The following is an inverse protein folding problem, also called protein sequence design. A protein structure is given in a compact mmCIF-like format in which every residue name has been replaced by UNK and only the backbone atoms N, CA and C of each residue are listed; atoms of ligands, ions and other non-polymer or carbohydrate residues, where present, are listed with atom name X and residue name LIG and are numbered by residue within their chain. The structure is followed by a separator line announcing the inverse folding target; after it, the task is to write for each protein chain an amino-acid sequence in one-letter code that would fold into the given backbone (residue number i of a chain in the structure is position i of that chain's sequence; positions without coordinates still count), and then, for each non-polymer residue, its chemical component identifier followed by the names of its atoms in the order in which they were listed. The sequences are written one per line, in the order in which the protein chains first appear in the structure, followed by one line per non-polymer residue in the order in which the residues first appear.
data_IF_079579373831
#
_entry.id   IF_079579373831
#
_cell.length_a   1.000
_cell.length_b   1.000
_cell.length_c   1.000
_cell.angle_alpha   90.00
_cell.angle_beta   90.00
_cell.angle_gamma   90.00
#
_symmetry.space_group_name_H-M   'P 1'
#
loop_
_entity.id
_entity.type
_entity.pdbx_description
1 polymer ?
#
# COMPACT_ATOMS: atom_id res chain seq x y z
N UNK A 1 18.93 -7.38 -5.12
CA UNK A 1 20.04 -7.47 -5.69
C UNK A 1 20.64 -6.85 -6.77
N UNK A 2 20.07 -5.70 -7.65
CA UNK A 2 20.13 -4.81 -7.96
C UNK A 2 21.14 -3.53 -7.43
N UNK A 3 20.10 -3.55 -5.78
CA UNK A 3 20.91 -2.24 -4.92
C UNK A 3 22.22 -2.81 -4.13
N UNK A 4 22.03 -4.20 -4.27
CA UNK A 4 23.93 -5.13 -3.87
C UNK A 4 25.20 -5.24 -4.45
N UNK A 5 24.85 -4.98 -6.04
CA UNK A 5 26.07 -4.87 -6.51
C UNK A 5 26.37 -3.72 -7.59
N UNK A 6 27.62 -3.19 -8.33
CA UNK A 6 27.79 -1.90 -9.01
C UNK A 6 27.59 -1.87 -10.30
N UNK A 7 27.07 -3.89 -10.97
CA UNK A 7 27.22 -4.02 -12.30
C UNK A 7 26.27 -2.83 -13.18
N UNK A 8 26.63 -2.89 -14.27
CA UNK A 8 25.77 -2.44 -15.15
C UNK A 8 25.36 -3.25 -16.35
N UNK A 9 23.70 -3.40 -16.63
CA UNK A 9 23.21 -4.40 -17.21
C UNK A 9 22.68 -3.91 -18.90
N UNK A 10 22.96 -4.84 -19.96
CA UNK A 10 22.31 -4.09 -21.06
C UNK A 10 20.78 -4.54 -21.33
N UNK A 11 20.22 -5.59 -20.70
CA UNK A 11 18.90 -5.77 -19.98
C UNK A 11 18.40 -6.48 -18.55
N UNK A 12 17.66 -5.63 -18.25
CA UNK A 12 16.76 -6.39 -17.02
C UNK A 12 15.46 -6.68 -17.25
N UNK A 13 14.84 -8.01 -17.15
CA UNK A 13 13.86 -8.59 -17.16
C UNK A 13 13.04 -8.85 -16.10
N UNK A 14 12.15 -8.66 -16.03
CA UNK A 14 10.76 -8.76 -15.02
C UNK A 14 10.03 -9.21 -15.46
N UNK A 15 9.38 -10.72 -15.04
CA UNK A 15 8.71 -11.54 -15.66
C UNK A 15 7.63 -11.66 -14.45
N UNK A 16 6.72 -10.89 -14.71
CA UNK A 16 5.70 -10.81 -13.41
C UNK A 16 4.41 -11.58 -13.59
N UNK A 17 4.14 -13.01 -13.91
CA UNK A 17 3.29 -13.40 -13.86
C UNK A 17 2.14 -13.85 -12.94
N UNK A 18 1.84 -12.60 -12.60
CA UNK A 18 0.55 -11.88 -11.58
C UNK A 18 -0.47 -12.77 -12.12
N UNK A 19 -1.04 -14.03 -11.39
CA UNK A 19 -2.21 -14.85 -11.68
C UNK A 19 -3.20 -14.11 -10.96
N UNK A 20 -4.79 -13.83 -10.98
CA UNK A 20 -5.57 -13.21 -9.82
C UNK A 20 -5.32 -13.20 -8.10
N UNK A 21 -4.91 -11.83 -8.22
CA UNK A 21 -4.49 -11.69 -6.54
C UNK A 21 -6.02 -11.64 -5.98
N UNK A 22 -5.93 -12.59 -5.44
CA UNK A 22 -7.25 -11.98 -3.96
C UNK A 22 -7.01 -10.76 -3.62
N UNK A 23 -8.27 -10.28 -2.90
CA UNK A 23 -8.35 -8.95 -2.82
C UNK A 23 -7.48 -8.90 -1.52
N UNK A 24 -6.53 -9.75 -1.01
CA UNK A 24 -5.84 -9.50 0.73
C UNK A 24 -4.57 -9.08 -0.32
N UNK A 25 -4.31 -9.50 -1.35
CA UNK A 25 -3.21 -9.05 -2.26
C UNK A 25 -2.38 -7.72 -2.39
N UNK A 26 -3.95 -7.35 -2.70
CA UNK A 26 -4.05 -5.36 -2.79
C UNK A 26 -3.58 -4.75 -1.31
N UNK A 27 -3.61 -5.13 -0.33
CA UNK A 27 -2.43 -5.19 1.15
C UNK A 27 -1.49 -5.54 1.10
N UNK A 28 -1.09 -5.90 0.33
CA UNK A 28 0.74 -6.65 0.39
C UNK A 28 1.58 -5.88 0.06
N UNK A 29 2.37 -5.38 0.45
CA UNK A 29 3.31 -4.19 -0.10
C UNK A 29 4.51 -4.94 -1.36
N UNK A 30 4.41 -4.58 -2.41
CA UNK A 30 5.15 -4.62 -3.54
C UNK A 30 6.18 -3.84 -4.35
N UNK A 31 7.30 -3.98 -4.03
CA UNK A 31 8.14 -2.85 -4.37
C UNK A 31 9.02 -2.93 -5.79
N UNK A 32 8.37 -3.97 -6.70
CA UNK A 32 9.10 -4.20 -7.86
C UNK A 32 8.15 -2.67 -8.67
N UNK A 33 7.12 -2.45 -8.21
CA UNK A 33 6.45 -1.62 -9.39
C UNK A 33 6.53 -0.01 -9.09
N UNK A 34 7.75 0.32 -7.69
CA UNK A 34 7.33 1.65 -7.37
C UNK A 34 8.41 2.50 -8.22
N UNK A 35 8.00 4.26 -7.66
CA UNK A 35 9.33 4.86 -8.68
C UNK A 35 10.64 4.64 -8.63
N UNK A 36 11.12 4.50 -6.94
CA UNK A 36 12.34 4.40 -6.37
C UNK A 36 12.79 3.08 -7.52
N UNK A 37 12.68 2.19 -7.55
CA UNK A 37 12.76 0.41 -8.09
C UNK A 37 13.24 1.15 -9.77
N UNK A 38 12.17 1.49 -10.11
CA UNK A 38 11.89 1.75 -11.61
C UNK A 38 13.12 2.55 -11.97
N UNK A 39 13.46 3.78 -10.79
CA UNK A 39 14.64 4.92 -11.31
C UNK A 39 16.31 3.94 -11.00
N UNK A 40 15.93 3.25 -10.12
CA UNK A 40 17.52 2.25 -9.84
C UNK A 40 17.38 1.35 -10.99
N UNK A 41 16.39 0.45 -11.70
CA UNK A 41 16.89 -0.13 -12.75
C UNK A 41 17.27 0.12 -14.19
N UNK A 42 16.36 1.71 -14.26
CA UNK A 42 17.72 2.70 -15.06
C UNK A 42 18.91 3.00 -14.87
N UNK A 43 18.74 3.53 -13.73
CA UNK A 43 20.20 3.71 -13.38
C UNK A 43 21.14 2.06 -14.01
N UNK A 44 20.71 1.26 -13.63
CA UNK A 44 21.54 0.77 -13.73
C UNK A 44 22.11 -0.38 -15.07
N UNK A 45 21.51 0.42 -15.96
CA UNK A 45 21.69 0.22 -17.41
C UNK A 45 22.68 0.89 -18.11
N UNK A 46 23.03 0.24 -19.03
CA UNK A 46 24.25 0.77 -19.94
C UNK A 46 23.10 1.56 -20.79
N UNK A 47 24.22 2.37 -22.07
CA UNK A 47 23.35 3.76 -22.87
C UNK A 47 22.58 3.02 -23.73
N UNK A 48 22.66 1.56 -23.74
CA UNK A 48 21.67 1.09 -24.86
C UNK A 48 21.18 0.05 -24.07
N UNK A 49 21.03 -0.25 -22.62
CA UNK A 49 20.13 -0.79 -22.13
C UNK A 49 18.49 -1.09 -22.13
N UNK A 50 17.63 -1.46 -21.63
CA UNK A 50 16.94 -1.15 -21.67
C UNK A 50 16.02 -2.30 -20.64
N UNK A 51 14.70 -2.07 -19.68
CA UNK A 51 14.24 -2.68 -18.75
C UNK A 51 12.98 -3.39 -19.73
N UNK A 52 13.26 -4.73 -19.52
CA UNK A 52 11.79 -5.44 -20.21
C UNK A 52 11.06 -6.00 -18.82
N UNK A 53 9.55 -5.08 -18.93
CA UNK A 53 8.48 -5.75 -17.67
C UNK A 53 7.57 -6.35 -18.74
N UNK A 54 7.14 -7.54 -17.67
CA UNK A 54 5.99 -8.59 -18.71
C UNK A 54 4.95 -8.89 -17.45
N UNK A 55 3.89 -7.96 -18.02
CA UNK A 55 2.57 -8.20 -16.97
C UNK A 55 1.42 -9.38 -17.82
N UNK A 56 0.90 -9.81 -17.03
CA UNK A 56 -0.60 -10.42 -17.27
C UNK A 56 -1.89 -9.13 -17.15
N UNK A 57 -2.57 -9.40 -18.06
CA UNK A 57 -3.57 -8.47 -18.02
C UNK A 57 -4.95 -9.12 -18.29
N UNK A 58 -5.57 -10.23 -16.91
CA UNK A 58 -6.86 -11.69 -17.11
C UNK A 58 -7.73 -10.43 -16.80
N UNK A 59 -7.84 -9.07 -15.64
CA UNK A 59 -9.02 -9.02 -14.89
C UNK A 59 -8.98 -7.37 -15.07
N UNK A 60 -10.29 -6.76 -15.16
CA UNK A 60 -10.12 -5.65 -15.20
C UNK A 60 -9.02 -4.57 -14.23
N UNK A 61 -9.07 -5.51 -12.87
CA UNK A 61 -8.04 -4.49 -11.86
C UNK A 61 -6.85 -5.22 -12.55
N UNK A 62 -6.08 -5.97 -12.84
CA UNK A 62 -5.06 -6.07 -13.40
C UNK A 62 -4.78 -4.60 -14.55
N UNK A 63 -5.84 -4.54 -15.62
CA UNK A 63 -5.44 -3.59 -15.93
C UNK A 63 -4.88 -1.92 -15.51
N UNK A 64 -6.37 -1.85 -14.56
CA UNK A 64 -5.86 -0.76 -13.64
C UNK A 64 -4.76 -0.36 -12.93
N UNK A 65 -4.31 -1.50 -12.89
CA UNK A 65 -3.15 -1.78 -11.84
C UNK A 65 -1.75 -1.42 -12.91
N UNK A 66 -2.25 -2.10 -13.99
CA UNK A 66 -1.39 -1.49 -15.41
C UNK A 66 -1.19 0.28 -15.44
N UNK A 67 -2.40 0.74 -15.42
CA UNK A 67 -2.62 2.21 -15.99
C UNK A 67 -1.94 2.68 -14.65
N UNK A 68 -1.86 2.43 -13.68
CA UNK A 68 -1.13 3.12 -12.41
C UNK A 68 0.26 2.49 -12.42
N UNK A 69 0.59 1.57 -12.74
CA UNK A 69 1.98 1.66 -13.08
C UNK A 69 2.71 1.97 -14.52
N UNK A 70 2.15 2.78 -15.42
CA UNK A 70 2.42 3.06 -16.20
C UNK A 70 2.92 4.81 -15.84
N UNK A 71 1.85 5.43 -14.96
CA UNK A 71 1.84 6.84 -14.11
C UNK A 71 3.46 6.36 -13.39
N UNK A 72 3.78 5.55 -12.68
CA UNK A 72 4.93 5.35 -12.00
C UNK A 72 6.30 5.29 -12.59
N UNK A 73 6.02 4.27 -13.86
CA UNK A 73 7.39 4.70 -14.73
C UNK A 73 7.28 5.97 -15.11
N UNK A 74 6.10 7.04 -15.83
CA UNK A 74 6.32 8.18 -16.64
C UNK A 74 6.98 9.03 -14.82
N UNK A 75 6.22 8.87 -13.60
CA UNK A 75 7.12 9.67 -12.66
C UNK A 75 8.24 9.19 -12.23
N UNK A 76 9.17 7.96 -12.32
CA UNK A 76 10.36 7.75 -12.11
C UNK A 76 11.04 8.90 -13.32
N UNK A 77 10.90 8.23 -14.66
CA UNK A 77 11.71 9.12 -15.72
C UNK A 77 11.43 10.74 -15.36
N UNK A 78 10.52 11.25 -15.42
CA UNK A 78 10.63 12.87 -14.74
C UNK A 78 11.52 13.15 -13.80
N UNK A 79 11.09 12.33 -12.70
CA UNK A 79 12.11 12.74 -11.53
C UNK A 79 13.98 12.60 -11.96
N UNK A 80 14.38 11.93 -12.98
CA UNK A 80 15.97 11.30 -13.17
C UNK A 80 16.08 12.65 -14.42
N UNK A 81 15.24 13.83 -14.75
CA UNK A 81 15.18 14.90 -15.64
C UNK A 81 15.06 14.26 -17.13
N UNK A 82 13.99 13.50 -17.54
CA UNK A 82 13.78 12.52 -18.53
C UNK A 82 12.73 13.77 -19.39
N UNK A 83 12.68 14.72 -19.98
CA UNK A 83 12.11 15.79 -20.67
C UNK A 83 10.92 15.41 -21.26
N UNK A 84 11.03 14.17 -21.94
CA UNK A 84 9.75 13.68 -23.20
C UNK A 84 9.52 11.52 -22.45
N UNK A 85 9.13 11.22 -21.78
CA UNK A 85 9.30 9.82 -21.47
C UNK A 85 8.69 9.04 -22.73
N UNK A 86 7.56 9.96 -23.49
CA UNK A 86 7.24 9.01 -24.42
C UNK A 86 8.19 9.04 -25.54
N UNK A 87 9.17 9.51 -25.55
CA UNK A 87 10.90 8.66 -26.36
C UNK A 87 11.36 7.32 -25.97
N UNK A 88 11.19 6.83 -24.58
CA UNK A 88 11.82 6.24 -23.87
C UNK A 88 11.13 4.93 -23.46
N UNK A 89 9.72 4.33 -24.33
CA UNK A 89 8.73 3.27 -24.10
C UNK A 89 8.03 2.84 -25.11
N UNK A 90 7.92 1.87 -25.00
CA UNK A 90 7.17 0.64 -25.84
C UNK A 90 6.26 -0.34 -25.01
N UNK A 91 5.14 -0.05 -25.41
CA UNK A 91 4.02 -1.05 -25.06
C UNK A 91 3.63 -1.81 -26.09
N UNK A 92 3.94 -2.82 -26.02
CA UNK A 92 2.78 -3.81 -27.00
C UNK A 92 1.90 -4.89 -26.25
N UNK A 93 0.87 -5.29 -26.45
CA UNK A 93 0.18 -7.25 -26.34
C UNK A 93 0.46 -7.98 -27.05
N UNK A 94 0.69 -9.15 -26.50
CA UNK A 94 0.62 -10.41 -27.39
C UNK A 94 -0.16 -11.37 -26.69
N UNK A 95 -0.75 -12.35 -27.51
CA UNK A 95 -1.54 -13.45 -27.13
C UNK A 95 -0.82 -15.03 -27.37
N UNK A 96 -0.44 -15.65 -26.50
CA UNK A 96 -0.02 -16.79 -26.62
C UNK A 96 -0.56 -17.97 -27.08
N UNK A 97 -1.85 -18.17 -26.41
CA UNK A 97 -2.98 -18.95 -25.85
C UNK A 97 -4.00 -18.93 -26.83
N UNK A 98 -4.34 -18.09 -27.32
CA UNK A 98 -5.83 -18.01 -27.75
C UNK A 98 -7.18 -17.42 -27.18
N UNK A 99 -6.50 -17.36 -25.81
CA UNK A 99 -7.48 -17.39 -24.61
C UNK A 99 -7.93 -16.20 -23.95
N UNK A 100 -7.74 -14.75 -24.39
CA UNK A 100 -8.50 -13.82 -23.10
C UNK A 100 -7.16 -13.09 -22.20
N UNK A 101 -5.85 -14.55 -22.42
CA UNK A 101 -4.96 -13.92 -21.43
C UNK A 101 -3.97 -13.13 -22.31
N UNK A 102 -3.71 -11.36 -22.18
CA UNK A 102 -3.00 -10.77 -23.02
C UNK A 102 -1.98 -10.13 -22.17
N UNK A 103 -0.58 -10.38 -22.52
CA UNK A 103 0.19 -10.29 -22.23
C UNK A 103 0.78 -8.67 -22.79
N UNK A 104 1.00 -7.88 -21.52
CA UNK A 104 1.87 -6.84 -21.53
C UNK A 104 2.85 -6.90 -21.78
N UNK A 105 4.00 -6.72 -22.52
CA UNK A 105 5.18 -5.76 -22.70
C UNK A 105 5.52 -4.68 -22.74
N UNK A 106 6.52 -4.20 -21.45
CA UNK A 106 6.55 -2.90 -21.83
C UNK A 106 8.00 -2.49 -21.69
N UNK A 107 8.69 -1.89 -22.49
CA UNK A 107 9.87 -1.85 -23.27
C UNK A 107 10.31 -0.20 -22.93
N UNK A 108 11.18 -0.15 -21.92
CA UNK A 108 11.94 1.39 -21.38
C UNK A 108 13.16 0.98 -20.97
N UNK A 109 14.05 2.57 -21.92
CA UNK A 109 15.28 2.44 -21.26
C UNK A 109 15.50 3.76 -21.05
N UNK A 110 16.76 4.48 -20.76
CA UNK A 110 17.45 5.66 -20.10
C UNK A 110 17.65 6.28 -21.31
N UNK A 111 17.95 6.46 -22.26
CA UNK A 111 18.05 6.82 -23.49
C UNK A 111 16.76 6.76 -24.45
N UNK A 112 16.81 7.79 -25.25
CA UNK A 112 15.45 7.32 -26.30
C UNK A 112 15.59 6.83 -27.36
N UNK A 113 14.63 5.41 -27.93
CA UNK A 113 14.64 4.77 -28.73
C UNK A 113 15.28 5.51 -30.43
N UNK A 114 16.00 5.07 -30.74
CA UNK A 114 16.85 5.27 -32.48
C UNK A 114 15.83 4.84 -33.22
N UNK A 115 16.10 5.33 -34.47
CA UNK A 115 15.06 5.00 -35.52
C UNK A 115 15.65 3.77 -35.75
N UNK A 116 16.79 3.27 -35.72
CA UNK A 116 17.35 1.73 -36.29
C UNK A 116 16.09 1.00 -35.36
N UNK A 117 16.63 1.22 -33.82
CA UNK A 117 15.72 0.72 -32.80
C UNK A 117 14.52 0.13 -33.24
N UNK A 118 13.72 1.62 -33.12
CA UNK A 118 12.63 1.13 -33.47
C UNK A 118 11.83 0.76 -34.93
N UNK A 119 12.95 0.65 -35.99
CA UNK A 119 12.91 -0.33 -37.14
C UNK A 119 12.87 -1.60 -36.70
N UNK A 120 14.14 -2.06 -35.80
CA UNK A 120 14.03 -3.36 -35.70
C UNK A 120 12.87 -3.74 -34.81
N UNK A 121 12.29 -3.26 -33.73
CA UNK A 121 10.96 -3.42 -33.65
C UNK A 121 9.83 -3.45 -34.00
N UNK A 122 10.04 -2.34 -34.97
CA UNK A 122 8.61 -2.71 -36.27
C UNK A 122 8.56 -3.99 -37.04
N UNK A 123 9.93 -4.51 -37.11
CA UNK A 123 10.37 -5.82 -38.08
C UNK A 123 9.50 -6.90 -37.01
N UNK A 124 10.51 -7.21 -35.97
CA UNK A 124 9.74 -7.83 -35.02
C UNK A 124 8.44 -7.88 -34.66
N UNK A 125 7.62 -6.73 -34.20
CA UNK A 125 6.17 -7.06 -34.02
C UNK A 125 5.53 -7.41 -35.32
N UNK A 126 5.81 -7.11 -36.68
CA UNK A 126 4.69 -7.76 -37.72
C UNK A 126 4.82 -8.96 -37.35
N UNK A 127 6.19 -9.96 -37.17
CA UNK A 127 5.96 -11.13 -37.16
C UNK A 127 5.37 -11.74 -35.51
N UNK A 128 5.26 -10.91 -34.67
CA UNK A 128 4.06 -11.23 -33.57
C UNK A 128 2.98 -10.70 -34.07
N UNK A 129 2.52 -10.15 -34.67
CA UNK A 129 0.93 -9.92 -35.08
C UNK A 129 0.47 -10.91 -36.32
N UNK A 130 1.42 -11.47 -36.69
CA UNK A 130 1.31 -12.70 -38.14
C UNK A 130 0.68 -13.93 -37.48
N UNK A 131 1.49 -14.08 -35.94
CA UNK A 131 1.91 -15.20 -35.22
C UNK A 131 0.39 -15.49 -33.85
N UNK A 132 0.74 -14.01 -33.51
CA UNK A 132 -0.07 -13.98 -31.89
C UNK A 132 -0.88 -13.12 -31.80
N UNK A 133 -1.69 -12.24 -33.00
CA UNK A 133 -2.27 -11.10 -33.11
C UNK A 133 -1.99 -9.76 -31.71
N UNK A 134 -0.52 -9.44 -32.06
CA UNK A 134 0.22 -8.74 -31.16
C UNK A 134 -0.16 -6.68 -31.89
N UNK A 135 -0.50 -5.89 -30.81
CA UNK A 135 -0.86 -4.31 -31.09
C UNK A 135 0.09 -3.87 -29.91
N UNK A 136 0.14 -2.73 -30.62
CA UNK A 136 0.98 -2.09 -29.97
C UNK A 136 0.30 -0.72 -29.47
N UNK A 137 0.40 -0.36 -28.14
CA UNK A 137 -0.41 0.40 -27.11
C UNK A 137 0.41 1.76 -26.99
N UNK A 138 1.92 1.91 -26.67
CA UNK A 138 2.36 2.94 -26.51
C UNK A 138 3.78 3.01 -27.58
N UNK A 139 3.86 4.06 -28.21
CA UNK A 139 5.03 3.90 -29.40
C UNK A 139 5.72 5.96 -29.47
N UNK A 140 7.31 5.52 -29.63
CA UNK A 140 7.83 7.06 -29.32
C UNK A 140 7.14 7.87 -30.89
N UNK A 141 6.93 6.94 -31.99
CA UNK A 141 6.47 7.91 -33.33
C UNK A 141 5.47 7.69 -33.89
N UNK A 142 4.40 7.05 -32.92
CA UNK A 142 2.85 6.82 -33.48
C UNK A 142 2.23 7.09 -32.83
N UNK A 143 0.65 7.35 -33.16
CA UNK A 143 -0.13 8.04 -32.34
C UNK A 143 -1.07 6.56 -32.42
N UNK A 144 -1.40 5.68 -31.28
CA UNK A 144 -1.87 4.10 -31.40
C UNK A 144 -3.20 4.89 -30.90
N UNK A 145 -3.69 5.61 -30.33
CA UNK A 145 -5.46 6.47 -29.64
C UNK A 145 -5.44 5.33 -29.00
N UNK A 146 -4.89 4.10 -28.04
CA UNK A 146 -5.02 3.15 -27.59
C UNK A 146 -4.99 3.69 -26.00
N UNK A 147 -6.17 3.49 -24.46
CA UNK A 147 -5.99 4.04 -23.52
C UNK A 147 -4.37 4.59 -23.11
N UNK A 148 -3.66 3.29 -22.93
CA UNK A 148 -2.14 3.51 -22.23
C UNK A 148 -1.36 4.25 -22.85
N UNK A 149 -1.76 5.09 -24.11
CA UNK A 149 -1.28 6.03 -24.74
C UNK A 149 -1.49 7.55 -23.66
N UNK A 150 -2.71 7.30 -24.26
CA UNK A 150 -3.43 8.85 -23.15
C UNK A 150 -3.13 8.60 -22.12
N UNK A 151 -2.90 7.62 -20.95
CA UNK A 151 -2.35 7.90 -20.16
C UNK A 151 -1.23 7.77 -19.63
N UNK A 152 -0.15 7.84 -20.74
CA UNK A 152 1.27 7.70 -20.33
C UNK A 152 1.77 9.13 -21.07
N UNK A 153 1.11 9.59 -21.99
CA UNK A 153 1.35 10.40 -22.50
C UNK A 153 0.55 12.47 -22.17
N UNK A 154 -0.64 11.84 -21.42
CA UNK A 154 -0.80 13.11 -20.74
C UNK A 154 0.30 13.84 -19.72
N UNK A 155 0.15 15.22 -19.76
CA UNK A 155 1.11 16.19 -19.38
C UNK A 155 1.03 15.63 -17.30
N UNK A 156 0.09 15.35 -17.25
CA UNK A 156 -0.40 15.59 -15.25
C UNK A 156 -0.24 13.72 -15.34
N UNK A 157 -0.01 13.04 -14.28
CA UNK A 157 -1.06 11.87 -13.72
C UNK A 157 -2.23 11.62 -13.70
N UNK A 158 -2.72 11.04 -14.47
CA UNK A 158 -4.33 10.79 -14.58
C UNK A 158 -4.62 10.31 -13.17
N UNK A 159 -5.30 10.65 -12.02
CA UNK A 159 -5.65 10.42 -10.78
C UNK A 159 -6.67 9.84 -10.46
N UNK A 160 -7.84 10.14 -11.62
CA UNK A 160 -9.51 9.43 -11.24
C UNK A 160 -9.90 9.13 -12.51
N UNK A 161 -10.82 8.75 -13.04
CA UNK A 161 -11.66 7.71 -14.03
C UNK A 161 -12.81 9.52 -15.06
N UNK A 162 -12.80 10.51 -13.81
CA UNK A 162 -13.33 11.42 -14.09
C UNK A 162 -12.45 12.69 -15.09
N UNK A 163 -10.76 12.28 -15.13
CA UNK A 163 -10.23 12.63 -15.54
C UNK A 163 -9.66 12.22 -16.81
N UNK A 164 -10.41 10.81 -17.46
CA UNK A 164 -10.91 10.21 -18.97
C UNK A 164 -11.89 10.70 -19.46
N UNK A 165 -11.90 11.66 -20.83
CA UNK A 165 -13.09 11.91 -21.49
C UNK A 165 -13.60 10.27 -21.83
N UNK A 166 -13.23 9.28 -21.68
CA UNK A 166 -14.00 8.21 -22.58
C UNK A 166 -14.63 7.08 -22.34
N UNK A 167 -15.67 6.98 -22.30
CA UNK A 167 -16.43 5.41 -21.87
C UNK A 167 -16.08 4.55 -22.25
N UNK A 168 -14.89 3.89 -21.99
CA UNK A 168 -13.96 3.13 -22.14
C UNK A 168 -14.42 2.19 -20.54
N UNK A 169 -13.95 3.26 -19.99
CA UNK A 169 -14.10 2.76 -18.38
C UNK A 169 -15.58 2.52 -17.99
N UNK A 170 -16.33 3.05 -18.48
CA UNK A 170 -17.48 3.01 -18.23
C UNK A 170 -18.10 1.53 -19.22
N UNK A 171 -17.83 1.49 -20.02
CA UNK A 171 -17.87 -0.27 -21.49
C UNK A 171 -17.47 -1.32 -20.38
N UNK A 172 -16.42 -1.30 -20.00
CA UNK A 172 -16.30 -2.35 -18.86
C UNK A 172 -16.91 -2.80 -17.61
N UNK A 173 -17.73 -1.91 -17.24
CA UNK A 173 -18.45 -1.10 -15.94
C UNK A 173 -19.79 -2.51 -15.94
N UNK A 174 -20.30 -2.67 -17.27
CA UNK A 174 -21.88 -2.54 -17.22
C UNK A 174 -22.40 -4.15 -16.51
N UNK A 175 -21.75 -5.27 -16.91
CA UNK A 175 -21.59 -6.22 -15.94
C UNK A 175 -22.07 -6.45 -14.24
N UNK A 176 -20.52 -5.47 -14.13
CA UNK A 176 -20.53 -5.35 -12.55
C UNK A 176 -21.24 -3.97 -12.53
N UNK A 177 -22.39 -2.91 -12.70
CA UNK A 177 -22.97 -2.46 -12.47
C UNK A 177 -24.16 -3.17 -12.52
N UNK A 178 -24.65 -3.71 -13.27
CA UNK A 178 -25.97 -4.45 -13.18
C UNK A 178 -25.99 -5.62 -12.28
N UNK A 179 -24.87 -6.12 -11.73
CA UNK A 179 -24.96 -7.19 -10.83
C UNK A 179 -25.55 -6.34 -9.31
N UNK A 180 -24.54 -5.35 -9.34
CA UNK A 180 -25.25 -4.34 -7.78
C UNK A 180 -26.15 -3.29 -7.73
N UNK A 181 -27.04 -3.27 -8.78
CA UNK A 181 -28.67 -2.76 -8.87
C UNK A 181 -29.48 -3.96 -8.62
N UNK A 182 -29.82 -3.65 -7.53
CA UNK A 182 -31.67 -4.10 -7.03
C UNK A 182 -32.44 -3.71 -7.62
N UNK A 183 -32.78 -2.45 -8.33
CA UNK A 183 -34.10 -1.69 -8.47
C UNK A 183 -34.48 -2.19 -9.95
N UNK A 184 -35.25 -3.29 -10.45
CA UNK A 184 -35.54 -3.52 -11.85
C UNK A 184 -35.33 -2.43 -13.08
N UNK A 185 -36.12 -1.27 -12.61
CA UNK A 185 -35.97 -0.33 -13.75
C UNK A 185 -34.56 0.71 -13.53
N UNK A 186 -33.74 0.80 -12.86
CA UNK A 186 -32.65 1.03 -12.85
C UNK A 186 -32.04 0.22 -13.37
N UNK A 187 -31.72 -1.18 -13.77
CA UNK A 187 -31.05 -2.18 -14.40
C UNK A 187 -32.09 -1.77 -16.05
N UNK A 188 -33.35 -1.64 -16.21
CA UNK A 188 -33.76 -1.60 -17.71
C UNK A 188 -32.78 0.06 -17.91
N UNK A 189 -32.89 0.99 -16.97
CA UNK A 189 -32.27 2.01 -17.61
C UNK A 189 -31.01 1.40 -17.81
N UNK A 190 -29.67 1.12 -16.98
CA UNK A 190 -28.66 1.20 -17.27
C UNK A 190 -28.66 0.24 -18.85
N UNK A 191 -29.88 -0.83 -18.90
CA UNK A 191 -29.37 -1.61 -20.26
C UNK A 191 -29.52 -0.39 -21.41
N UNK A 192 -31.12 0.68 -20.94
CA UNK A 192 -30.57 1.01 -22.27
C UNK A 192 -29.68 1.95 -23.06
N UNK A 193 -28.58 2.26 -21.59
CA UNK A 193 -27.40 3.23 -22.04
C UNK A 193 -26.33 2.55 -22.65
N UNK A 194 -26.60 0.80 -23.00
CA UNK A 194 -25.10 0.08 -23.47
C UNK A 194 -25.73 -0.67 -24.62
N UNK A 195 -25.08 -0.71 -25.77
CA UNK A 195 -25.14 -1.57 -26.49
C UNK A 195 -23.61 -2.36 -26.76
N UNK A 196 -24.37 -4.12 -26.90
CA UNK A 196 -23.93 -4.35 -27.80
C UNK A 196 -22.80 -4.78 -28.42
N UNK A 197 -21.66 -4.97 -28.95
CA UNK A 197 -20.81 -4.73 -30.32
C UNK A 197 -20.30 -6.46 -30.18
N UNK A 198 -21.00 -6.90 -31.35
CA UNK A 198 -20.54 -8.55 -31.40
C UNK A 198 -19.29 -8.84 -32.35
N UNK A 199 -18.92 -7.56 -33.11
CA UNK A 199 -17.36 -7.72 -33.22
C UNK A 199 -16.40 -8.04 -32.27
N UNK A 200 -16.41 -6.88 -31.29
CA UNK A 200 -15.84 -7.26 -30.00
C UNK A 200 -15.84 -7.84 -28.59
N UNK A 201 -17.00 -8.28 -28.87
CA UNK A 201 -17.86 -9.23 -27.43
C UNK A 201 -18.06 -8.36 -26.52
N UNK A 202 -18.48 -7.13 -26.27
CA UNK A 202 -17.89 -6.30 -25.55
C UNK A 202 -19.82 -5.27 -25.54
N UNK A 203 -20.19 -4.84 -24.42
CA UNK A 203 -20.56 -3.76 -24.46
C UNK A 203 -19.95 -2.15 -24.04
N UNK A 204 -21.07 -1.22 -25.00
CA UNK A 204 -20.28 -0.14 -24.70
C UNK A 204 -21.39 1.24 -24.62
N UNK A 205 -21.10 2.22 -23.75
CA UNK A 205 -22.11 2.96 -23.06
C UNK A 205 -22.26 3.92 -24.56
N UNK A 206 -23.24 4.19 -25.16
CA UNK A 206 -24.08 5.58 -25.76
C UNK A 206 -24.25 6.98 -25.32
N UNK A 207 -22.81 6.97 -24.96
CA UNK A 207 -22.28 8.42 -24.70
C UNK A 207 -22.60 9.59 -25.47
N UNK A 208 -22.56 9.30 -27.20
CA UNK A 208 -22.82 10.36 -28.26
C UNK A 208 -24.38 10.54 -28.20
N UNK A 209 -25.52 9.64 -27.56
CA UNK A 209 -26.13 9.85 -27.93
C UNK A 209 -27.09 9.85 -26.34
N UNK A 210 -26.55 10.05 -25.46
CA UNK A 210 -27.03 10.51 -23.87
C UNK A 210 -27.30 12.03 -23.87
N UNK A 211 -28.17 12.11 -23.06
CA UNK A 211 -28.87 13.25 -22.50
C UNK A 211 -28.47 13.58 -21.34
N UNK A 212 -28.27 15.29 -21.04
CA UNK A 212 -27.01 15.33 -20.11
C UNK A 212 -28.19 14.81 -18.36
N UNK A 213 -29.28 15.13 -18.66
CA UNK A 213 -30.23 14.31 -17.55
C UNK A 213 -29.91 13.11 -17.72
N UNK A 214 -29.58 12.14 -18.58
CA UNK A 214 -29.66 10.22 -18.47
C UNK A 214 -27.85 10.49 -18.05
N UNK A 215 -26.97 11.54 -18.09
CA UNK A 215 -25.66 11.10 -18.09
C UNK A 215 -25.62 11.65 -16.35
N UNK A 216 -26.32 12.37 -16.08
CA UNK A 216 -26.40 12.76 -14.31
C UNK A 216 -27.16 11.49 -13.23
N UNK A 217 -28.63 11.46 -13.79
CA UNK A 217 -29.40 10.35 -13.10
C UNK A 217 -27.99 9.03 -13.32
N UNK A 218 -27.35 8.70 -14.24
CA UNK A 218 -26.66 7.55 -14.55
C UNK A 218 -25.07 7.90 -13.63
N UNK A 219 -24.89 8.48 -13.41
CA UNK A 219 -23.75 9.02 -12.42
C UNK A 219 -24.14 8.95 -10.85
N UNK A 220 -25.55 9.27 -10.17
CA UNK A 220 -26.36 9.28 -9.06
C UNK A 220 -26.64 8.11 -8.81
N UNK A 221 -27.22 7.39 -9.81
CA UNK A 221 -27.08 5.50 -9.55
C UNK A 221 -25.63 5.01 -9.14
N UNK A 222 -24.45 5.27 -10.12
CA UNK A 222 -23.41 4.80 -9.81
C UNK A 222 -23.02 4.90 -8.42
N UNK A 223 -23.13 6.49 -7.78
CA UNK A 223 -23.24 7.04 -6.30
C UNK A 223 -23.85 5.75 -5.37
N UNK A 224 -24.85 6.07 -5.80
CA UNK A 224 -26.01 5.30 -4.77
C UNK A 224 -25.35 3.58 -4.35
N UNK A 225 -24.99 3.13 -5.51
CA UNK A 225 -24.89 1.73 -5.15
C UNK A 225 -23.25 1.69 -4.67
N UNK A 226 -23.12 2.80 -4.56
CA UNK A 226 -21.48 2.63 -3.81
C UNK A 226 -20.31 1.87 -5.09
N UNK A 227 -20.35 2.38 -6.08
CA UNK A 227 -19.64 1.79 -7.11
C UNK A 227 -18.11 2.33 -7.20
N UNK A 228 -17.09 2.13 -6.77
CA UNK A 228 -15.94 2.05 -7.12
C UNK A 228 -15.58 2.40 -8.29
N UNK A 229 -16.42 3.57 -9.04
CA UNK A 229 -15.79 4.69 -9.98
C UNK A 229 -14.62 5.64 -9.83
N UNK A 230 -14.49 6.00 -9.29
CA UNK A 230 -12.78 6.83 -8.64
C UNK A 230 -12.01 5.44 -8.43
N UNK A 231 -10.57 5.74 -9.37
CA UNK A 231 -9.72 5.07 -9.30
C UNK A 231 -8.26 6.22 -9.02
N UNK A 232 -7.54 5.15 -8.14
CA UNK A 232 -6.11 5.80 -7.24
C UNK A 232 -5.38 5.57 -8.30
N UNK A 233 -5.11 6.14 -9.70
CA UNK A 233 -3.29 5.86 -10.22
C UNK A 233 -2.52 6.52 -9.67
N UNK A 234 -2.49 7.19 -8.86
CA UNK A 234 -1.54 7.89 -8.17
C UNK A 234 0.39 6.80 -8.19
N UNK A 235 1.32 7.23 -8.63
CA UNK A 235 2.38 6.41 -8.49
C UNK A 235 2.57 5.92 -7.05
N UNK A 236 3.25 4.43 -7.53
CA UNK A 236 3.28 3.72 -6.29
C UNK A 236 4.88 4.24 -5.93
N UNK A 237 5.20 4.33 -4.58
CA UNK A 237 6.61 4.46 -4.26
C UNK A 237 6.44 4.03 -3.24
N UNK A 238 8.03 3.50 -2.46
CA UNK A 238 8.73 2.99 -1.69
C UNK A 238 7.77 3.01 -0.35
N UNK A 239 6.98 4.37 0.00
CA UNK A 239 6.27 4.33 1.49
C UNK A 239 5.04 4.38 1.09
N UNK A 240 4.71 3.90 -0.22
CA UNK A 240 3.08 3.46 -0.31
C UNK A 240 3.30 2.19 -1.62
N UNK A 241 3.90 1.38 -1.03
CA UNK A 241 4.32 0.20 -2.55
C UNK A 241 3.13 -0.39 -2.85
N UNK A 242 1.44 -0.57 -2.87
CA UNK A 242 0.57 -0.58 -3.35
C UNK A 242 0.45 -0.60 -4.73
N UNK A 243 0.61 -1.17 -5.65
CA UNK A 243 0.11 -0.99 -6.83
C UNK A 243 -0.92 -1.24 -7.57
N UNK A 244 -1.56 -2.60 -6.70
CA UNK A 244 -2.81 -3.18 -6.77
C UNK A 244 -3.99 -2.53 -6.14
N UNK A 245 -3.78 -1.30 -4.66
CA UNK A 245 -4.91 -0.93 -4.71
C UNK A 245 -5.34 0.67 -5.47
N UNK A 246 -6.27 0.16 -6.33
CA UNK A 246 -6.49 1.18 -7.11
C UNK A 246 -8.20 1.76 -6.94
N UNK A 247 -9.02 1.72 -5.90
CA UNK A 247 -9.60 1.89 -5.64
C UNK A 247 -9.93 3.44 -4.66
N UNK A 248 -9.86 4.52 -4.80
CA UNK A 248 -9.97 5.55 -4.24
C UNK A 248 -10.57 5.43 -2.87
N UNK A 249 -11.71 4.98 -2.82
CA UNK A 249 -12.88 4.71 -1.59
C UNK A 249 -12.67 3.63 -0.30
N UNK A 250 -11.26 3.10 -0.91
CA UNK A 250 -10.56 1.80 -0.24
C UNK A 250 -11.58 0.60 0.15
N UNK A 251 -12.47 0.90 0.10
CA UNK A 251 -13.88 -0.34 0.20
C UNK A 251 -13.35 -1.71 1.07
N UNK A 252 -12.32 -2.12 0.12
CA UNK A 252 -11.88 -3.54 0.59
C UNK A 252 -11.33 -3.78 2.17
N UNK A 253 -10.45 -2.54 2.32
CA UNK A 253 -9.89 -2.40 3.83
C UNK A 253 -10.87 -1.48 4.78
N UNK A 254 -11.70 -0.75 4.24
CA UNK A 254 -12.57 0.12 5.21
C UNK A 254 -13.72 -1.11 5.84
N UNK A 255 -14.92 -1.91 4.63
CA UNK A 255 -15.64 -3.23 5.11
C UNK A 255 -14.96 -3.86 6.35
N UNK A 256 -14.10 -4.59 6.79
CA UNK A 256 -13.29 -5.00 7.74
C UNK A 256 -13.37 -4.54 8.93
N UNK A 257 -12.46 -3.11 8.66
CA UNK A 257 -12.18 -2.00 9.62
C UNK A 257 -13.53 -1.74 10.78
N UNK A 258 -14.51 -1.38 9.65
CA UNK A 258 -15.56 -1.12 10.58
C UNK A 258 -16.39 -2.22 11.49
N UNK A 259 -16.17 -3.39 10.67
CA UNK A 259 -16.86 -4.78 11.36
C UNK A 259 -15.89 -4.88 12.79
N UNK A 260 -14.91 -4.92 12.66
CA UNK A 260 -13.80 -4.51 13.85
C UNK A 260 -13.87 -3.25 14.75
N UNK A 261 -13.94 -2.41 14.03
CA UNK A 261 -14.20 -1.34 15.11
C UNK A 261 -15.92 -1.64 16.37
N UNK A 262 -17.01 -2.10 15.02
CA UNK A 262 -17.83 -2.55 16.20
C UNK A 262 -17.95 -3.49 17.05
N UNK A 263 -16.79 -4.71 17.01
CA UNK A 263 -17.04 -6.01 17.37
C UNK A 263 -16.33 -5.44 18.94
N UNK A 264 -14.98 -3.94 18.57
CA UNK A 264 -14.47 -3.62 19.25
C UNK A 264 -15.08 -2.27 20.61
N UNK A 265 -16.18 -2.14 19.46
CA UNK A 265 -16.91 -0.92 20.82
C UNK A 265 -17.75 -1.97 21.60
N UNK A 266 -18.22 -3.32 21.20
CA UNK A 266 -18.95 -3.95 21.91
C UNK A 266 -17.88 -4.38 23.47
N UNK A 267 -17.29 -4.87 22.97
CA UNK A 267 -16.12 -5.32 23.65
C UNK A 267 -15.69 -4.29 24.71
N UNK A 268 -15.32 -2.77 24.69
CA UNK A 268 -15.07 -1.99 25.55
C UNK A 268 -16.05 -1.58 26.16
N UNK A 269 -17.46 -1.19 25.78
CA UNK A 269 -18.67 -0.89 26.49
C UNK A 269 -18.45 -1.64 27.80
N UNK A 270 -18.68 -2.91 27.85
CA UNK A 270 -18.94 -3.73 29.54
C UNK A 270 -17.73 -3.22 30.09
N UNK A 271 -16.37 -3.02 29.50
CA UNK A 271 -15.29 -2.53 30.05
C UNK A 271 -15.26 -1.46 31.10
N UNK A 272 -15.63 -0.78 30.31
CA UNK A 272 -15.43 0.98 30.67
C UNK A 272 -16.79 0.71 31.80
N UNK A 273 -18.55 0.13 31.29
CA UNK A 273 -19.31 0.29 32.48
C UNK A 273 -18.77 -0.35 34.12
N UNK A 274 -18.20 -1.48 34.09
CA UNK A 274 -17.77 -2.02 35.29
C UNK A 274 -16.79 -0.89 36.04
N UNK A 275 -15.76 -0.74 34.98
CA UNK A 275 -14.75 0.60 36.01
C UNK A 275 -15.49 1.48 36.39
N UNK A 276 -16.82 2.23 35.93
CA UNK A 276 -17.32 3.46 36.11
C UNK A 276 -18.18 2.83 37.43
N UNK A 277 -19.11 1.48 37.74
CA UNK A 277 -19.47 1.71 38.52
C UNK A 277 -19.12 0.40 39.41
N UNK A 278 -18.01 0.52 39.68
CA UNK A 278 -17.48 -0.45 40.73
C UNK A 278 -16.04 0.60 41.50
N UNK A 279 -15.70 1.67 40.74
CA UNK A 279 -14.45 2.48 40.92
C UNK A 279 -14.99 3.90 40.42
N UNK A 280 -16.09 4.44 40.34
CA UNK A 280 -16.82 5.28 40.17
C UNK A 280 -15.78 6.67 41.34
N UNK A 281 -15.67 6.75 42.56
CA UNK A 281 -15.07 7.42 43.00
C UNK A 281 -13.31 8.49 42.85
N UNK A 282 -12.87 7.04 42.32
CA UNK A 282 -11.40 7.79 41.24
C UNK A 282 -11.19 7.71 39.45
N UNK A 283 -13.03 8.12 39.15
CA UNK A 283 -12.96 8.14 37.61
C UNK A 283 -11.85 9.10 36.88
N UNK A 284 -11.49 9.59 37.49
CA UNK A 284 -10.35 10.48 36.59
C UNK A 284 -8.95 9.86 36.58
N UNK A 285 -8.71 9.26 37.59
CA UNK A 285 -7.35 8.15 37.42
C UNK A 285 -7.35 7.28 36.47
N UNK A 286 -8.68 6.50 37.07
CA UNK A 286 -8.93 5.38 36.39
C UNK A 286 -8.97 5.71 34.62
N UNK A 287 -9.84 6.18 34.75
CA UNK A 287 -10.17 7.31 32.58
C UNK A 287 -8.47 7.19 32.57
N UNK A 288 -7.07 7.88 32.97
CA UNK A 288 -5.84 8.04 32.48
C UNK A 288 -5.07 6.99 32.30
N UNK A 289 -5.83 5.49 33.28
CA UNK A 289 -5.12 4.65 33.06
C UNK A 289 -5.18 3.59 31.59
N UNK A 290 -6.71 4.08 31.63
CA UNK A 290 -7.43 3.13 30.53
C UNK A 290 -6.97 3.79 29.33
N UNK A 291 -7.17 4.75 29.14
CA UNK A 291 -6.34 5.94 27.82
C UNK A 291 -5.13 5.11 27.67
N UNK A 292 -4.11 5.39 28.91
CA UNK A 292 -2.58 4.92 28.41
C UNK A 292 -2.47 3.66 27.89
N UNK A 293 -2.90 2.59 28.57
CA UNK A 293 -3.05 1.61 28.01
C UNK A 293 -3.89 1.10 26.72
N UNK A 294 -5.03 2.03 26.56
CA UNK A 294 -5.37 1.98 25.33
C UNK A 294 -4.12 2.74 23.83
N UNK A 295 -3.45 3.83 24.39
CA UNK A 295 -2.37 4.02 23.53
C UNK A 295 -1.32 3.57 23.44
N UNK A 296 -0.78 2.85 24.59
CA UNK A 296 0.12 1.36 24.31
C UNK A 296 0.14 1.02 23.03
N UNK A 297 -1.05 -0.06 23.06
CA UNK A 297 -1.54 -1.31 22.11
C UNK A 297 -1.59 -0.60 21.01
N UNK A 298 -2.90 0.75 20.58
CA UNK A 298 -2.86 1.18 19.64
C UNK A 298 -1.48 1.20 18.65
N UNK A 299 -0.67 2.09 19.78
CA UNK A 299 0.89 2.61 19.27
C UNK A 299 1.76 1.21 18.72
N UNK A 300 1.84 0.58 19.82
CA UNK A 300 2.62 -0.55 19.57
C UNK A 300 2.11 -1.28 18.30
N UNK A 301 1.13 -1.50 17.63
CA UNK A 301 0.69 -2.25 16.44
C UNK A 301 0.86 -2.08 15.32
N UNK A 302 0.31 -0.01 15.35
CA UNK A 302 0.31 0.69 14.24
C UNK A 302 2.24 0.43 13.92
N UNK A 303 3.40 0.85 14.74
CA UNK A 303 4.35 0.30 14.63
C UNK A 303 5.35 -0.56 13.92
N UNK A 304 4.50 -1.93 14.53
CA UNK A 304 4.84 -3.36 14.11
C UNK A 304 4.47 -3.52 12.82
N UNK A 305 3.15 -3.32 12.37
CA UNK A 305 2.62 -3.40 11.47
C UNK A 305 3.24 -2.81 10.42
N UNK A 306 3.76 -1.46 10.37
CA UNK A 306 4.81 -0.65 9.32
C UNK A 306 6.08 -1.51 9.64
N UNK A 307 6.58 -1.91 10.59
CA UNK A 307 8.33 -2.00 10.62
C UNK A 307 8.33 -3.66 9.65
N UNK A 308 7.28 -4.54 9.49
CA UNK A 308 7.24 -5.79 9.29
C UNK A 308 7.19 -5.54 7.42
N UNK A 309 6.69 -4.39 7.09
CA UNK A 309 6.22 -3.96 5.72
C UNK A 309 8.11 -3.25 5.20
N UNK A 310 8.39 -2.22 6.18
CA UNK A 310 9.15 -1.39 5.79
C UNK A 310 10.97 -2.79 5.15
N UNK A 311 10.83 -3.23 6.59
CA UNK A 311 11.77 -4.15 6.24
C UNK A 311 11.89 -5.69 5.16
N UNK A 312 11.14 -5.86 5.24
CA UNK A 312 10.18 -6.68 3.76
C UNK A 312 11.37 -6.15 2.22
N UNK A 313 11.17 -4.80 2.31
CA UNK A 313 12.24 -4.59 1.22
C UNK A 313 13.71 -4.42 1.65
N UNK A 314 14.20 -4.37 2.58
CA UNK A 314 15.88 -4.39 3.23
C UNK A 314 15.62 -6.43 3.12
N UNK A 315 15.03 -7.03 3.93
CA UNK A 315 15.57 -8.54 3.37
C UNK A 315 15.48 -9.15 2.33
N UNK A 316 14.55 -8.83 1.59
CA UNK A 316 14.08 -9.18 0.43
C UNK A 316 13.02 -10.51 0.59
N UNK A 317 12.07 -10.66 1.54
CA UNK A 317 11.62 -12.22 1.73
C UNK A 317 10.11 -11.69 2.80
N UNK A 318 8.86 -11.74 2.58
CA UNK A 318 8.05 -11.73 3.71
C UNK A 318 8.30 -11.99 4.82
N UNK A 319 8.60 -13.67 4.68
CA UNK A 319 8.54 -14.88 5.76
C UNK A 319 9.46 -13.69 6.59
N UNK A 320 10.48 -14.43 5.99
CA UNK A 320 11.74 -13.92 7.37
C UNK A 320 11.85 -12.36 7.58
N UNK A 321 10.86 -11.18 6.89
CA UNK A 321 10.94 -9.88 7.39
C UNK A 321 9.97 -10.30 8.93
N UNK A 322 8.40 -10.90 8.53
CA UNK A 322 7.86 -11.28 10.09
C UNK A 322 8.36 -11.73 10.80
N UNK A 323 9.19 -12.89 10.88
CA UNK A 323 10.23 -13.59 11.54
C UNK A 323 11.05 -12.58 12.35
N UNK A 324 11.78 -12.17 11.32
CA UNK A 324 12.99 -10.66 12.08
C UNK A 324 12.34 -10.33 12.88
N UNK A 325 10.96 -9.08 12.49
CA UNK A 325 10.70 -8.21 13.12
C UNK A 325 9.94 -8.78 14.42
N UNK A 326 9.14 -9.29 14.25
CA UNK A 326 7.78 -9.65 15.03
C UNK A 326 8.94 -10.72 16.36
N UNK A 327 9.34 -11.62 15.40
CA UNK A 327 10.34 -12.41 17.09
C UNK A 327 11.03 -11.01 17.96
N UNK A 328 11.75 -10.40 17.25
CA UNK A 328 12.77 -9.22 17.90
C UNK A 328 12.08 -8.25 18.57
N UNK A 329 10.97 -8.22 17.87
CA UNK A 329 9.97 -6.64 18.86
C UNK A 329 9.48 -7.94 20.02
N UNK A 330 8.78 -9.29 19.61
CA UNK A 330 8.63 -9.62 21.36
C UNK A 330 9.62 -10.44 21.93
N UNK A 331 11.09 -10.51 21.66
CA UNK A 331 12.15 -11.23 22.05
C UNK A 331 12.86 -9.82 22.98
N UNK A 332 12.67 -8.59 22.11
CA UNK A 332 13.66 -7.66 22.65
C UNK A 332 12.56 -6.95 23.52
N UNK A 333 11.93 -6.76 23.67
CA UNK A 333 10.58 -5.62 24.70
C UNK A 333 10.58 -6.84 26.04
N UNK A 334 10.40 -8.19 25.65
CA UNK A 334 10.80 -8.96 26.96
C UNK A 334 11.70 -9.08 28.00
N UNK A 335 13.01 -8.81 26.89
CA UNK A 335 13.81 -8.53 27.91
C UNK A 335 13.97 -6.81 28.63
N UNK A 336 13.54 -5.79 27.55
CA UNK A 336 13.48 -4.65 28.08
C UNK A 336 12.34 -4.26 29.49
N UNK A 337 11.65 -5.23 29.25
CA UNK A 337 10.54 -5.51 30.52
C UNK A 337 11.12 -6.18 32.04
N UNK A 338 12.16 -7.22 31.28
CA UNK A 338 12.73 -8.25 32.79
C UNK A 338 13.95 -6.87 33.21
N UNK A 339 14.46 -6.46 32.65
CA UNK A 339 15.82 -6.01 32.44
C UNK A 339 14.92 -4.39 33.85
N UNK A 340 14.49 -3.67 32.89
CA UNK A 340 13.67 -2.71 33.50
C UNK A 340 13.20 -2.83 34.87
N UNK A 341 13.27 -4.06 35.65
CA UNK A 341 12.48 -3.73 36.64
C UNK A 341 13.11 -3.61 37.79
N UNK A 342 14.96 -3.11 37.87
CA UNK A 342 15.87 -2.62 38.58
C UNK A 342 16.01 -1.41 38.51
N UNK A 343 15.58 -0.34 37.59
CA UNK A 343 15.57 0.76 37.01
C UNK A 343 15.13 1.56 37.70
N UNK A 344 15.91 2.59 38.31
CA UNK A 344 14.92 4.01 39.24
C UNK A 344 14.22 4.61 38.22
N UNK A 345 13.12 5.18 38.88
CA UNK A 345 11.91 6.15 38.15
C UNK A 345 12.36 7.32 37.45
N UNK A 346 13.67 7.85 37.53
CA UNK A 346 14.26 8.95 36.64
C UNK A 346 14.68 8.28 35.54
N UNK A 347 15.12 7.43 35.82
CA UNK A 347 15.64 6.40 34.31
C UNK A 347 14.70 5.69 33.33
N UNK A 348 13.81 5.50 34.36
CA UNK A 348 12.72 5.06 32.89
C UNK A 348 12.13 5.49 32.45
N UNK A 349 11.71 6.67 33.05
CA UNK A 349 11.19 8.36 32.48
C UNK A 349 12.24 8.81 31.19
N UNK A 350 13.57 8.90 31.19
CA UNK A 350 14.78 9.37 30.73
C UNK A 350 14.37 7.83 29.18
N UNK A 351 14.59 6.55 29.61
CA UNK A 351 14.45 5.52 29.01
C UNK A 351 13.16 5.70 27.83
N UNK A 352 11.99 6.12 28.41
CA UNK A 352 10.74 5.60 27.43
C UNK A 352 10.14 7.08 26.58
N UNK A 353 10.94 8.25 27.37
CA UNK A 353 11.11 9.48 26.29
C UNK A 353 12.16 9.28 24.97
N UNK A 354 13.16 8.01 24.96
CA UNK A 354 13.77 8.26 23.53
C UNK A 354 13.56 6.97 22.39
N UNK A 355 11.77 6.64 22.89
CA UNK A 355 10.85 6.11 22.15
C UNK A 355 10.50 6.67 20.77
N UNK A 356 9.91 8.01 21.24
CA UNK A 356 9.50 8.91 19.85
C UNK A 356 11.12 9.22 19.09
N UNK A 357 12.16 9.47 19.64
CA UNK A 357 12.94 9.63 18.68
C UNK A 357 13.54 8.72 17.63
N UNK A 358 13.55 7.31 18.33
CA UNK A 358 13.59 6.22 17.80
C UNK A 358 12.63 5.85 16.82
N UNK A 359 11.26 6.44 16.48
CA UNK A 359 9.92 6.14 16.09
C UNK A 359 10.60 6.89 14.61
N UNK A 360 11.18 8.00 14.50
CA UNK A 360 11.42 9.18 13.56
C UNK A 360 12.75 8.66 13.14
N UNK A 361 13.18 7.88 14.13
CA UNK A 361 14.27 7.16 12.92
C UNK A 361 14.01 5.99 11.64
N UNK A 362 13.07 5.61 12.72
CA UNK A 362 12.61 4.26 11.61
C UNK A 362 11.54 4.78 10.73
N UNK A 363 10.68 6.53 10.54
CA UNK A 363 10.33 7.30 9.77
C UNK A 363 11.03 7.11 8.76
N UNK A 364 12.01 7.99 8.82
CA UNK A 364 13.06 9.20 8.12
C UNK A 364 14.37 8.64 7.41
N UNK A 365 14.97 8.19 8.50
CA UNK A 365 16.25 7.52 7.89
C UNK A 365 16.96 6.08 7.57
N UNK A 366 15.51 5.27 7.73
CA UNK A 366 15.87 3.75 7.83
C UNK A 366 16.55 3.12 6.39
N UNK A 367 15.17 3.94 5.14
CA UNK A 367 15.73 3.80 4.27
C UNK A 367 17.15 4.22 3.55
N UNK A 368 17.60 5.27 3.98
CA UNK A 368 19.19 5.50 3.86
C UNK A 368 20.25 3.98 4.34
N UNK A 369 19.92 3.83 5.26
CA UNK A 369 20.74 2.89 6.45
C UNK A 369 20.58 1.64 5.35
N UNK A 370 19.30 1.18 5.14
CA UNK A 370 18.51 -0.41 3.95
C UNK A 370 19.52 0.11 3.01
N UNK A 371 20.13 1.47 2.28
CA UNK A 371 20.69 1.35 1.14
C UNK A 371 22.04 1.23 1.21
N UNK A 372 22.60 1.58 2.49
CA UNK A 372 24.01 1.61 2.96
C UNK A 372 24.01 0.11 3.02
N UNK A 373 23.24 -0.67 3.19
CA UNK A 373 23.91 -1.98 4.14
C UNK A 373 23.13 -3.20 2.68
N UNK A 374 22.57 -2.35 1.73
CA UNK A 374 22.34 -3.22 0.46
C UNK A 374 23.09 -4.23 -0.07
N UNK A 375 24.33 -3.94 -0.05
CA UNK A 375 24.98 -5.14 -0.80
C UNK A 375 25.97 -6.31 0.09
N UNK A 376 25.20 -6.35 1.51
CA UNK A 376 25.62 -7.30 2.47
C UNK A 376 24.70 -8.51 1.95
N UNK A 377 25.07 -10.02 2.38
CA UNK A 377 24.52 -11.42 2.35
C UNK A 377 23.17 -11.34 2.91
N UNK A 378 22.31 -12.20 2.34
CA UNK A 378 21.27 -12.49 3.12
C UNK A 378 21.27 -12.48 4.85
N UNK A 379 22.22 -13.66 5.27
CA UNK A 379 21.98 -13.70 6.69
C UNK A 379 22.45 -12.69 7.29
N UNK A 380 23.37 -11.55 6.88
CA UNK A 380 24.02 -10.26 7.32
C UNK A 380 23.15 -9.29 7.86
N UNK A 381 22.01 -9.68 6.62
CA UNK A 381 20.89 -8.66 6.69
C UNK A 381 19.49 -8.85 7.77
N UNK A 382 20.02 -10.36 7.93
CA UNK A 382 18.68 -10.44 9.55
C UNK A 382 19.39 -9.90 10.46
N UNK A 383 21.08 -10.04 10.72
CA UNK A 383 21.43 -9.68 12.01
C UNK A 383 21.36 -8.08 11.84
N UNK A 384 21.52 -7.69 10.75
CA UNK A 384 21.46 -5.70 10.90
C UNK A 384 20.23 -5.45 10.99
N UNK A 385 19.07 -6.45 10.37
CA UNK A 385 17.67 -5.99 10.84
C UNK A 385 17.64 -6.24 12.40
N UNK A 386 17.68 -7.47 12.80
CA UNK A 386 17.48 -7.60 14.08
C UNK A 386 18.37 -6.12 15.38
N UNK A 387 19.54 -5.75 14.22
CA UNK A 387 20.63 -4.89 15.66
C UNK A 387 19.58 -3.57 15.27
N UNK A 388 19.04 -2.99 14.07
CA UNK A 388 18.35 -1.73 13.71
C UNK A 388 16.99 -1.84 14.77
N UNK A 389 16.48 -2.99 14.58
CA UNK A 389 14.71 -2.67 16.02
C UNK A 389 14.88 -3.19 17.20
N UNK A 390 16.40 -3.59 17.76
CA UNK A 390 16.72 -3.99 18.91
C UNK A 390 16.31 -2.57 19.88
N UNK A 391 16.89 -1.53 19.58
CA UNK A 391 17.00 -0.40 20.68
C UNK A 391 15.36 0.23 20.97
N UNK A 392 14.77 -0.06 19.66
CA UNK A 392 13.27 0.84 20.06
C UNK A 392 12.29 -0.64 20.20
N UNK A 393 12.77 -1.68 20.07
CA UNK A 393 11.54 -2.48 20.76
C UNK A 393 12.35 -3.43 22.07
N UNK A 394 13.61 -2.85 22.41
CA UNK A 394 14.19 -3.00 23.86
C UNK A 394 13.08 -2.24 24.80
N UNK A 395 12.80 -0.67 24.32
CA UNK A 395 12.28 0.25 25.00
C UNK A 395 10.91 0.31 25.12
N UNK A 396 10.10 -0.40 23.77
CA UNK A 396 8.91 -0.50 23.93
C UNK A 396 8.25 -1.54 25.22
N UNK A 397 9.32 -2.32 25.11
CA UNK A 397 8.52 -3.39 26.33
C UNK A 397 8.76 -2.71 27.57
N UNK A 398 9.38 -1.58 28.22
CA UNK A 398 9.68 -1.10 29.54
C UNK A 398 8.15 -0.67 29.81
N UNK A 399 7.47 0.13 29.21
CA UNK A 399 5.94 0.88 29.70
C UNK A 399 4.85 0.14 30.15
N UNK A 400 4.18 -0.95 29.50
CA UNK A 400 3.42 -1.56 30.11
C UNK A 400 3.30 -2.81 31.17
N UNK A 401 4.81 -3.27 31.59
CA UNK A 401 4.51 -4.31 32.91
C UNK A 401 4.96 -3.15 34.08
N UNK A 402 5.31 -1.70 34.04
CA UNK A 402 5.69 -0.87 35.29
C UNK A 402 3.91 -0.44 35.32
N UNK A 403 3.20 0.33 34.38
CA UNK A 403 2.46 0.60 34.33
C UNK A 403 0.91 -0.14 34.88
N UNK A 404 0.92 -1.37 34.00
CA UNK A 404 0.50 -2.95 35.40
C UNK A 404 0.94 -3.10 37.00
N UNK A 405 1.93 -2.84 37.11
CA UNK A 405 2.35 -3.21 38.68
C UNK A 405 1.74 -1.81 39.70
N UNK A 406 2.21 -0.50 38.68
CA UNK A 406 1.33 0.89 39.62
C UNK A 406 -0.24 0.41 39.61
N UNK A 407 -0.99 -0.15 38.66
CA UNK A 407 -2.18 -0.40 38.46
C UNK A 407 -2.67 -1.47 39.79
N UNK A 408 -2.08 -2.39 39.62
CA UNK A 408 -2.48 -2.97 41.06
C UNK A 408 -2.15 -2.24 42.25
N UNK A 409 -0.96 -1.89 42.46
CA UNK A 409 -0.70 -1.19 43.55
C UNK A 409 -1.97 0.29 43.93
N UNK A 410 -1.96 1.09 42.82
CA UNK A 410 -3.07 2.02 43.54
C UNK A 410 -4.61 1.64 43.08
N UNK A 411 -5.23 0.29 42.78
CA UNK A 411 -6.65 -0.03 42.32
C UNK A 411 -6.63 -1.48 42.58
N UNK A 412 -5.97 -2.13 42.21
CA UNK A 412 -6.58 -3.47 41.91
C UNK A 412 -6.25 -4.73 41.23
N UNK A 413 -5.44 -5.86 41.77
CA UNK A 413 -5.26 -7.07 40.40
C UNK A 413 -6.25 -6.80 39.09
N UNK A 414 -7.87 -7.15 39.43
CA UNK A 414 -8.73 -7.06 38.89
C UNK A 414 -8.91 -5.94 37.55
N UNK A 415 -8.76 -4.73 38.11
CA UNK A 415 -8.87 -3.44 37.36
C UNK A 415 -7.32 -3.81 36.40
N UNK A 416 -6.49 -3.91 36.80
CA UNK A 416 -5.13 -4.41 35.74
C UNK A 416 -5.20 -5.51 35.07
N UNK A 417 -6.09 -6.26 34.98
CA UNK A 417 -6.21 -7.44 34.13
C UNK A 417 -7.28 -6.94 33.07
N UNK A 418 -8.45 -5.72 33.76
CA UNK A 418 -9.24 -5.13 32.31
C UNK A 418 -8.48 -4.22 31.71
N UNK A 419 -7.02 -3.66 32.04
CA UNK A 419 -6.45 -3.07 31.30
C UNK A 419 -5.85 -3.84 30.23
N UNK A 420 -4.79 -4.85 30.81
CA UNK A 420 -4.54 -6.03 29.29
C UNK A 420 -5.45 -6.10 28.51
N UNK A 421 -7.04 -6.27 28.88
CA UNK A 421 -7.99 -6.57 27.99
C UNK A 421 -8.01 -5.23 27.09
N UNK A 422 -8.16 -3.77 27.45
CA UNK A 422 -8.34 -2.79 26.28
C UNK A 422 -7.05 -2.55 26.02
N UNK A 423 -6.00 -2.96 26.13
CA UNK A 423 -4.89 -3.12 25.65
C UNK A 423 -4.71 -3.92 24.15
N UNK A 424 -5.02 -4.89 24.39
CA UNK A 424 -5.41 -5.98 23.60
C UNK A 424 -6.66 -6.04 22.31
N UNK A 425 -8.06 -5.20 22.96
CA UNK A 425 -8.93 -4.71 21.96
C UNK A 425 -8.21 -3.31 20.89
N UNK A 426 -7.74 -2.36 21.81
CA UNK A 426 -7.11 -1.23 20.99
C UNK A 426 -6.11 -1.74 19.95
N UNK A 427 -5.41 -2.86 20.24
CA UNK A 427 -4.03 -3.40 19.36
C UNK A 427 -4.89 -3.82 17.99
N UNK A 428 -6.18 -4.68 18.49
CA UNK A 428 -6.81 -5.10 17.03
C UNK A 428 -7.08 -4.39 16.67
N UNK A 429 -7.53 -3.38 16.80
CA UNK A 429 -8.43 -2.32 16.28
C UNK A 429 -6.91 -1.22 15.24
N UNK A 430 -5.91 -1.22 15.77
CA UNK A 430 -4.63 -0.67 15.27
C UNK A 430 -4.26 -1.25 14.12
N UNK A 431 -4.45 -2.93 13.83
CA UNK A 431 -3.69 -4.01 13.22
C UNK A 431 -4.85 -3.15 11.67
N UNK A 432 -5.80 -3.39 11.83
CA UNK A 432 -6.54 -3.15 10.36
C UNK A 432 -6.47 -1.08 10.30
N UNK A 433 -6.27 -1.05 11.07
CA UNK A 433 -6.51 0.89 10.68
C UNK A 433 -5.21 1.14 10.18
N UNK A 434 -3.83 0.37 10.58
CA UNK A 434 -2.48 0.89 9.50
C UNK A 434 -2.63 0.11 8.54
N UNK A 435 -3.04 -0.63 7.68
CA UNK A 435 -3.55 -1.69 6.82
C UNK A 435 -3.67 0.04 5.99
N UNK A 436 -5.07 0.79 6.49
CA UNK A 436 -6.15 1.49 5.64
C UNK A 436 -5.14 2.51 5.83
N UNK A 437 -4.43 3.22 6.73
CA UNK A 437 -3.42 4.05 7.03
C UNK A 437 -2.31 4.15 5.82
N UNK A 438 -1.45 3.03 5.75
CA UNK A 438 -0.38 2.35 4.80
C UNK A 438 -1.18 2.81 3.48
N UNK A 439 -2.00 2.08 3.29
CA UNK A 439 -2.42 2.09 1.89
C UNK A 439 -2.60 3.65 1.40
N UNK A 440 -3.47 4.50 2.37
CA UNK A 440 -4.23 6.01 1.89
C UNK A 440 -2.94 6.65 1.92
N UNK A 441 -2.12 6.84 2.72
CA UNK A 441 -1.33 7.88 3.36
C UNK A 441 0.03 7.19 3.45
N UNK A 442 0.33 6.44 3.39
CA UNK A 442 1.89 5.78 3.29
C UNK A 442 2.83 5.42 4.57
N UNK A 443 3.53 4.61 4.52
CA UNK A 443 4.10 3.83 5.70
C UNK A 443 4.90 4.68 6.81
N UNK A 444 5.35 6.22 6.37
CA UNK A 444 5.90 7.21 6.90
C UNK A 444 4.77 7.57 8.28
N UNK A 445 3.82 7.52 7.25
CA UNK A 445 2.70 8.76 7.68
C UNK A 445 1.94 7.94 9.30
N UNK A 446 1.49 6.35 8.57
CA UNK A 446 1.73 5.59 10.33
C UNK A 446 2.62 5.73 11.00
N UNK A 447 3.62 5.87 10.74
CA UNK A 447 4.72 5.34 11.93
C UNK A 447 4.99 6.83 12.35
N UNK A 448 4.12 7.84 12.01
CA UNK A 448 4.13 9.54 12.65
C UNK A 448 2.70 9.55 13.62
N UNK A 449 1.94 8.72 13.12
CA UNK A 449 0.72 8.77 13.62
C UNK A 449 1.09 7.77 15.23
N UNK A 450 1.61 6.72 14.85
CA UNK A 450 2.53 5.85 16.22
C UNK A 450 3.49 6.94 17.25
N UNK A 451 4.10 7.76 16.68
CA UNK A 451 4.71 8.83 16.94
C UNK A 451 4.07 9.42 18.26
N UNK A 452 2.95 10.16 17.37
CA UNK A 452 2.49 11.04 18.20
C UNK A 452 1.42 9.88 19.45
N UNK A 453 0.88 8.81 18.66
CA UNK A 453 0.52 8.15 20.49
C UNK A 453 1.42 7.69 20.92
N UNK A 454 2.30 7.44 20.95
CA UNK A 454 3.57 7.22 22.00
C UNK A 454 3.98 8.61 22.81
N UNK A 455 4.50 9.47 22.24
CA UNK A 455 3.76 11.08 23.01
C UNK A 455 3.24 11.13 24.12
N UNK A 456 1.77 11.03 23.73
CA UNK A 456 0.46 11.14 24.26
C UNK A 456 0.37 10.17 25.33
N UNK A 457 1.38 8.77 25.38
CA UNK A 457 1.25 7.88 26.19
C UNK A 457 2.37 8.27 27.32
N UNK A 458 3.33 8.77 26.93
CA UNK A 458 3.97 9.07 28.04
C UNK A 458 3.35 10.62 28.76
N UNK A 459 3.23 11.40 27.79
CA UNK A 459 2.24 12.59 28.56
C UNK A 459 2.22 12.41 29.94
N UNK A 460 0.68 11.15 29.11
CA UNK A 460 -0.35 10.73 30.15
C UNK A 460 0.21 10.04 31.20
N UNK A 461 1.65 9.24 31.28
CA UNK A 461 2.06 8.53 32.05
C UNK A 461 2.64 9.50 33.48
N UNK A 462 3.01 10.52 32.77
CA UNK A 462 3.62 11.34 33.76
C UNK A 462 2.90 12.18 34.54
N UNK A 463 1.15 12.33 34.43
CA UNK A 463 0.49 13.22 35.17
C UNK A 463 0.13 12.17 36.10
N UNK A 464 -0.10 11.03 35.35
CA UNK A 464 -0.58 9.93 36.35
C UNK A 464 -0.08 9.72 36.99
N UNK A 465 1.30 9.93 37.17
CA UNK A 465 2.18 9.44 38.61
C UNK A 465 2.58 10.64 39.48
N UNK A 466 1.57 12.20 39.36
CA UNK A 466 1.74 13.11 40.26
C UNK A 466 0.30 12.77 41.17
#
# INVERSE_FOLDING_TARGET
FLSSNDEIYDMITLMNLHYEYPAIATLAPEYLHTVENTKMMLNKLSDKGMVVYEEIIETKRSRYAFYKFLNTIKQAMKEMGIEDPNKHIIVYSWDFWGNWKQFQTVLIKKTPFTPQELGTFSAYHSALVSRYGSEIFVHPNMTTGHMFEKVFKSPEPLYSMNDYPDSLFKNELYGDILEKITSPDDKKFVESLYVFNPTYGRYYLRKKSMSESDFQKFEALLRSIDYPYELDLSPTTDDKPFPFNIYKNKKEVKTPLEFIFKIAAIMLIPVLLLAIFKYGSQRFRLLGHTLFFALLGFGFMLIEIVLMQKYQRFIGSPIYSTIVILGGLLLFSGIGSFVSRNFSKRLLVILISIIPLLIIFQAFFIDDVFLAFAKYSFKAKLFIASGLIFPLAFLMGIPFPHAMEQVKQDVSDEYATLMFGVNGILSTVAVSLSLLLNVTYGMSTTLMIGFATYVAAILLFMIIKK
#
